data_IF_356894004375
#
_entry.id   IF_356894004375
#
_cell.length_a   1.000
_cell.length_b   1.000
_cell.length_c   1.000
_cell.angle_alpha   90.00
_cell.angle_beta   90.00
_cell.angle_gamma   90.00
#
_symmetry.space_group_name_H-M   'P 1'
#
loop_
_entity.id
_entity.type
_entity.pdbx_description
1 polymer ?
#
# COMPACT_ATOMS: atom_id res chain seq x y z
N UNK A 1 0.04 55.99 4.87
CA UNK A 1 -0.20 54.48 4.51
C UNK A 1 -0.32 53.44 5.53
N UNK A 2 -1.84 52.74 5.48
CA UNK A 2 -2.45 51.70 6.56
C UNK A 2 -1.32 50.40 6.13
N UNK A 3 -0.64 50.29 7.01
CA UNK A 3 0.28 48.78 6.58
C UNK A 3 -0.88 47.78 6.74
N UNK A 4 -1.10 46.86 5.77
CA UNK A 4 -1.56 45.33 5.55
C UNK A 4 -1.48 44.39 7.01
N UNK A 5 -1.66 44.81 7.89
CA UNK A 5 -1.34 43.91 9.25
C UNK A 5 -1.74 41.87 8.49
N UNK A 6 -1.21 41.33 8.15
CA UNK A 6 -1.20 40.03 7.42
C UNK A 6 -1.65 38.89 8.89
N UNK A 7 -2.35 39.42 9.78
CA UNK A 7 -2.37 38.92 11.45
C UNK A 7 -4.02 37.86 10.86
N UNK A 8 -4.21 36.53 11.82
CA UNK A 8 -5.01 36.20 11.51
C UNK A 8 -5.49 36.42 12.77
N UNK A 9 -6.72 36.35 13.28
CA UNK A 9 -7.62 36.87 14.62
C UNK A 9 -8.19 35.78 15.34
N UNK A 10 -8.37 35.37 16.28
CA UNK A 10 -9.01 34.16 16.51
C UNK A 10 -9.67 34.85 18.08
N UNK A 11 -10.70 35.08 18.95
CA UNK A 11 -11.49 35.73 20.13
C UNK A 11 -11.68 34.00 21.06
N UNK A 12 -11.00 34.37 22.35
CA UNK A 12 -11.55 33.67 23.36
C UNK A 12 -12.22 33.94 24.54
N UNK A 13 -12.93 33.65 24.60
CA UNK A 13 -14.30 34.42 25.32
C UNK A 13 -14.30 33.49 26.78
N UNK A 14 -13.71 34.04 27.64
CA UNK A 14 -13.77 33.51 29.45
C UNK A 14 -15.26 33.87 30.01
N UNK A 15 -15.79 33.20 30.48
CA UNK A 15 -16.91 33.59 31.58
C UNK A 15 -16.70 33.73 33.08
N UNK A 16 -17.29 34.60 33.82
CA UNK A 16 -16.80 35.08 34.81
C UNK A 16 -17.33 33.59 36.04
N UNK A 17 -18.64 33.63 35.45
CA UNK A 17 -19.35 32.22 36.31
C UNK A 17 -18.70 30.78 36.17
N UNK A 18 -17.86 30.37 34.90
CA UNK A 18 -17.05 29.50 34.97
C UNK A 18 -15.47 29.38 35.83
N UNK A 19 -15.32 28.42 36.75
CA UNK A 19 -14.37 28.58 37.29
C UNK A 19 -12.74 28.23 36.84
N UNK A 20 -12.99 27.37 35.55
CA UNK A 20 -11.62 27.00 35.13
C UNK A 20 -11.28 28.46 33.89
N UNK A 21 -12.42 28.72 33.49
CA UNK A 21 -12.37 30.25 32.57
C UNK A 21 -11.80 30.93 33.54
N UNK A 22 -12.07 31.59 34.91
CA UNK A 22 -11.30 32.22 36.15
C UNK A 22 -10.10 31.87 36.39
N UNK A 23 -9.63 30.67 36.45
CA UNK A 23 -8.18 30.11 36.48
C UNK A 23 -7.50 30.32 34.77
N UNK A 24 -7.81 30.32 33.82
CA UNK A 24 -7.43 30.34 33.00
C UNK A 24 -6.95 32.38 32.95
N UNK A 25 -8.00 32.58 32.86
CA UNK A 25 -8.00 34.05 33.31
C UNK A 25 -6.94 35.19 34.19
N UNK A 26 -6.68 34.75 35.27
CA UNK A 26 -5.89 34.64 36.32
C UNK A 26 -4.61 34.67 35.54
N UNK A 27 -4.19 33.45 35.45
CA UNK A 27 -2.91 32.94 34.55
C UNK A 27 -2.58 34.11 33.72
N UNK A 28 -3.61 34.23 32.46
CA UNK A 28 -3.44 35.40 32.01
C UNK A 28 -3.25 36.59 32.15
N UNK A 29 -3.74 36.88 33.08
CA UNK A 29 -3.62 38.62 34.18
C UNK A 29 -2.33 38.43 34.45
N UNK A 30 -1.46 37.17 35.33
CA UNK A 30 -0.45 37.87 36.04
C UNK A 30 0.63 36.67 35.79
N UNK A 31 0.75 36.93 34.14
CA UNK A 31 1.70 35.76 33.13
C UNK A 31 2.98 36.29 33.41
N UNK A 32 4.23 34.95 34.16
CA UNK A 32 5.48 35.72 33.96
C UNK A 32 6.01 36.16 32.93
N UNK A 33 6.34 37.30 32.61
CA UNK A 33 7.17 37.84 31.42
C UNK A 33 8.52 37.63 31.18
N UNK A 34 9.08 37.13 32.08
CA UNK A 34 9.92 36.63 31.79
C UNK A 34 10.30 35.82 30.94
N UNK A 35 9.19 34.18 31.21
CA UNK A 35 9.32 33.41 30.74
C UNK A 35 8.72 33.51 29.35
N UNK A 36 7.15 34.22 29.25
CA UNK A 36 6.95 34.50 28.42
C UNK A 36 6.56 36.07 27.72
N UNK A 37 6.85 36.63 26.33
CA UNK A 37 6.83 38.00 26.33
C UNK A 37 5.40 38.36 25.98
N UNK A 38 4.49 37.73 25.36
CA UNK A 38 3.26 37.81 25.56
C UNK A 38 1.98 36.89 25.94
N UNK A 39 1.31 37.07 26.02
CA UNK A 39 -0.08 36.40 26.28
C UNK A 39 -0.46 35.07 24.85
N UNK A 40 -0.25 36.00 23.50
CA UNK A 40 -0.36 35.19 22.33
C UNK A 40 0.80 34.18 22.13
N UNK A 41 2.00 34.74 22.90
CA UNK A 41 3.21 33.10 22.44
C UNK A 41 2.66 32.39 23.65
N UNK A 42 2.49 32.54 24.84
CA UNK A 42 1.68 31.67 26.10
C UNK A 42 0.61 30.88 25.15
N UNK A 43 -0.11 31.21 24.70
CA UNK A 43 -1.26 30.31 24.25
C UNK A 43 -1.06 29.75 22.79
N UNK A 44 0.02 30.17 22.20
CA UNK A 44 0.00 29.29 20.63
C UNK A 44 1.53 27.87 21.57
N UNK A 45 1.68 28.36 22.34
CA UNK A 45 2.50 27.45 23.04
C UNK A 45 1.99 26.07 23.53
N UNK A 46 0.80 26.21 24.57
CA UNK A 46 0.07 25.35 24.95
C UNK A 46 -0.96 24.96 24.08
N UNK A 47 -1.23 25.67 23.00
CA UNK A 47 -2.22 24.69 22.35
C UNK A 47 -1.18 23.90 21.50
N UNK A 48 -0.18 24.42 20.92
CA UNK A 48 1.05 23.22 20.31
C UNK A 48 1.55 22.01 21.12
N UNK A 49 1.60 22.31 22.50
CA UNK A 49 2.19 21.20 23.27
C UNK A 49 0.97 20.20 23.16
N UNK A 50 -0.05 20.84 23.17
CA UNK A 50 -1.83 20.07 23.23
C UNK A 50 -1.63 19.05 21.83
N UNK A 51 -1.65 19.87 21.19
CA UNK A 51 -1.42 19.16 19.17
C UNK A 51 -0.76 17.74 19.42
N UNK A 52 0.80 18.54 19.59
CA UNK A 52 1.83 17.46 19.85
C UNK A 52 1.50 16.58 20.84
N UNK A 53 1.07 16.33 21.71
CA UNK A 53 0.31 15.26 22.78
C UNK A 53 -0.34 14.75 22.13
N UNK A 54 -1.35 15.10 20.91
CA UNK A 54 -2.76 14.30 20.53
C UNK A 54 -2.65 13.94 19.59
N UNK A 55 -0.92 13.76 18.88
CA UNK A 55 -0.61 13.17 17.44
C UNK A 55 -1.22 11.96 17.23
N UNK A 56 -1.83 10.93 18.52
CA UNK A 56 -2.53 9.64 18.38
C UNK A 56 -4.06 9.91 18.49
N UNK A 57 -4.38 10.97 18.17
CA UNK A 57 -6.26 10.76 18.47
C UNK A 57 -6.68 12.09 17.63
N UNK A 58 -7.31 11.79 16.53
CA UNK A 58 -7.83 12.24 15.08
C UNK A 58 -8.35 13.84 15.69
N UNK A 59 -7.84 14.78 16.01
CA UNK A 59 -8.53 15.69 16.31
C UNK A 59 -9.07 17.29 15.18
N UNK A 60 -8.54 16.53 14.28
CA UNK A 60 -9.37 17.67 12.88
C UNK A 60 -10.18 16.56 12.38
N UNK A 61 -11.10 16.88 11.31
CA UNK A 61 -11.77 16.26 10.36
C UNK A 61 -10.94 15.34 9.30
N UNK A 62 -10.02 16.16 8.87
CA UNK A 62 -9.22 16.08 7.84
C UNK A 62 -8.22 14.71 8.55
N UNK A 63 -7.86 14.99 9.67
CA UNK A 63 -7.06 13.86 10.49
C UNK A 63 -8.02 12.48 10.38
N UNK A 64 -9.30 12.43 10.59
CA UNK A 64 -10.11 11.42 11.18
C UNK A 64 -10.30 10.64 9.53
N UNK A 65 -10.35 11.23 8.39
CA UNK A 65 -10.31 10.89 7.27
C UNK A 65 -9.35 9.94 6.65
N UNK A 66 -7.87 10.65 7.09
CA UNK A 66 -6.63 9.96 6.95
C UNK A 66 -6.66 8.45 8.00
N UNK A 67 -7.17 8.48 8.90
CA UNK A 67 -6.87 7.35 9.44
C UNK A 67 -7.57 6.38 8.92
N UNK A 68 -9.21 6.74 8.48
CA UNK A 68 -9.90 6.07 8.31
C UNK A 68 -9.80 5.22 7.04
N UNK A 69 -8.76 6.22 6.01
CA UNK A 69 -8.05 5.78 4.94
C UNK A 69 -7.07 4.72 4.91
N UNK A 70 -5.88 4.91 6.09
CA UNK A 70 -4.88 4.10 6.31
C UNK A 70 -5.70 2.69 6.65
N UNK A 71 -6.87 2.32 7.96
CA UNK A 71 -7.58 1.58 8.38
C UNK A 71 -8.80 1.24 7.53
N UNK A 72 -8.76 1.05 6.26
CA UNK A 72 -9.53 0.44 5.46
C UNK A 72 -8.50 -1.13 4.94
N UNK A 73 -9.38 -1.64 6.18
CA UNK A 73 -9.00 -3.31 6.49
C UNK A 73 -9.73 -4.14 5.46
N UNK A 74 -8.41 -4.80 4.90
CA UNK A 74 -9.71 -6.07 3.52
C UNK A 74 -10.30 -6.87 4.78
N UNK A 75 -11.18 -6.54 3.88
CA UNK A 75 -12.58 -7.46 4.20
C UNK A 75 -12.80 -9.12 3.64
N UNK A 76 -12.88 -10.09 4.38
CA UNK A 76 -13.01 -11.41 4.05
C UNK A 76 -13.34 -11.75 3.07
N UNK A 77 -14.44 -10.54 2.23
CA UNK A 77 -14.63 -11.25 0.96
C UNK A 77 -13.31 -10.74 -0.29
N UNK A 78 -12.34 -9.68 0.41
CA UNK A 78 -11.59 -9.51 -0.53
C UNK A 78 -10.53 -10.56 -0.35
N UNK A 79 -10.37 -11.13 1.06
CA UNK A 79 -9.07 -11.88 1.22
C UNK A 79 -9.92 -13.21 0.28
N UNK A 80 -11.07 -13.82 -0.04
CA UNK A 80 -12.06 -14.64 -0.55
C UNK A 80 -11.38 -14.68 -2.10
N UNK A 81 -11.48 -13.05 -2.60
CA UNK A 81 -11.04 -13.25 -3.91
C UNK A 81 -9.59 -12.81 -4.17
N UNK A 82 -8.66 -12.39 -3.22
CA UNK A 82 -6.70 -12.76 -3.54
C UNK A 82 -6.91 -14.78 -3.21
N UNK A 83 -7.65 -15.27 -2.40
CA UNK A 83 -7.24 -16.67 -2.50
C UNK A 83 -7.68 -17.36 -3.70
N UNK A 84 -9.23 -16.92 -4.52
CA UNK A 84 -9.15 -17.54 -5.34
C UNK A 84 -8.67 -17.64 -6.94
N UNK A 85 -8.22 -15.76 -7.17
CA UNK A 85 -7.26 -14.96 -7.63
C UNK A 85 -5.90 -16.44 -7.89
N UNK A 86 -5.17 -16.25 -6.64
CA UNK A 86 -4.20 -16.91 -7.31
C UNK A 86 -4.28 -18.97 -6.47
N UNK A 87 -5.17 -18.99 -6.31
CA UNK A 87 -5.61 -20.79 -7.10
C UNK A 87 -6.15 -21.09 -8.44
N UNK A 88 -6.64 -20.07 -9.38
CA UNK A 88 -6.62 -20.13 -10.64
C UNK A 88 -5.48 -19.91 -11.01
N UNK A 89 -4.53 -18.47 -10.70
CA UNK A 89 -3.13 -18.69 -11.30
C UNK A 89 -1.93 -19.98 -11.28
N UNK A 90 -2.27 -20.54 -10.25
CA UNK A 90 -1.73 -21.86 -9.75
C UNK A 90 -1.81 -22.98 -10.51
N UNK A 91 -3.47 -23.36 -10.76
CA UNK A 91 -3.95 -24.28 -11.57
C UNK A 91 -3.38 -23.74 -13.17
N UNK A 92 -3.75 -22.90 -13.53
CA UNK A 92 -2.61 -22.68 -14.74
C UNK A 92 -1.86 -22.42 -14.74
N UNK A 93 -0.48 -22.57 -14.16
CA UNK A 93 1.21 -22.08 -14.03
C UNK A 93 0.78 -24.02 -14.31
N UNK A 94 0.27 -24.97 -12.75
CA UNK A 94 0.84 -26.36 -12.98
C UNK A 94 0.13 -27.11 -14.25
N UNK A 95 -0.87 -26.77 -14.76
CA UNK A 95 -1.56 -27.44 -16.53
C UNK A 95 -0.64 -27.02 -17.26
N UNK A 96 0.27 -25.84 -17.34
CA UNK A 96 1.34 -25.57 -18.48
C UNK A 96 2.45 -26.60 -18.20
N UNK A 97 3.13 -26.73 -16.80
CA UNK A 97 3.89 -27.61 -17.13
C UNK A 97 4.21 -28.68 -17.38
N UNK A 98 2.84 -29.13 -16.81
CA UNK A 98 2.48 -30.48 -16.91
C UNK A 98 2.61 -31.00 -18.46
N UNK A 99 1.76 -30.18 -19.01
CA UNK A 99 1.61 -30.34 -20.45
C UNK A 99 2.91 -30.97 -21.11
N UNK A 100 3.76 -29.38 -20.80
CA UNK A 100 5.30 -29.41 -21.33
C UNK A 100 6.25 -30.34 -21.40
N UNK A 101 6.14 -31.02 -19.66
CA UNK A 101 6.45 -32.63 -18.78
C UNK A 101 6.05 -33.70 -19.78
N UNK A 102 4.94 -33.45 -20.55
CA UNK A 102 4.10 -35.06 -20.82
C UNK A 102 4.47 -35.16 -22.75
N UNK A 103 4.84 -33.80 -23.19
CA UNK A 103 5.06 -33.14 -24.46
C UNK A 103 6.94 -34.19 -24.51
N UNK A 104 7.49 -33.57 -23.71
CA UNK A 104 9.22 -33.91 -23.62
C UNK A 104 9.21 -35.76 -23.43
N UNK A 105 8.28 -35.79 -22.32
CA UNK A 105 8.52 -37.57 -22.32
C UNK A 105 7.53 -38.85 -23.24
N UNK A 106 6.83 -37.80 -24.24
CA UNK A 106 6.15 -38.67 -25.39
C UNK A 106 7.02 -38.64 -26.50
N UNK A 107 7.74 -37.05 -26.72
CA UNK A 107 8.53 -36.82 -28.13
C UNK A 107 9.70 -37.89 -27.90
N UNK A 108 9.92 -37.75 -26.21
CA UNK A 108 11.24 -38.52 -26.25
C UNK A 108 10.97 -39.91 -26.61
N UNK A 109 10.00 -40.46 -26.78
CA UNK A 109 9.46 -42.03 -26.85
C UNK A 109 9.11 -41.96 -28.63
N UNK A 110 8.73 -41.13 -29.08
CA UNK A 110 8.29 -41.30 -30.23
C UNK A 110 9.48 -40.60 -31.54
N UNK A 111 10.55 -40.78 -30.93
CA UNK A 111 11.72 -40.88 -31.93
C UNK A 111 12.19 -42.09 -32.14
N UNK A 112 11.97 -42.79 -31.81
CA UNK A 112 12.71 -44.40 -31.61
C UNK A 112 11.77 -45.46 -33.12
N UNK A 113 11.73 -44.92 -34.19
CA UNK A 113 11.19 -45.46 -35.44
C UNK A 113 11.22 -44.25 -36.83
N UNK A 114 12.75 -44.31 -36.88
CA UNK A 114 13.42 -45.08 -38.31
C UNK A 114 15.06 -44.55 -38.37
N UNK A 115 15.79 -45.23 -37.57
CA UNK A 115 17.39 -45.27 -37.49
C UNK A 115 17.77 -46.29 -39.36
N UNK A 116 17.54 -45.32 -40.17
CA UNK A 116 18.45 -45.85 -41.38
C UNK A 116 19.95 -45.50 -41.18
N UNK A 117 20.86 -46.70 -41.30
CA UNK A 117 21.96 -46.40 -41.35
C UNK A 117 22.56 -46.06 -42.53
N UNK A 118 23.35 -45.02 -42.02
CA UNK A 118 24.22 -44.29 -42.65
C UNK A 118 25.32 -43.43 -42.03
N UNK A 119 26.10 -43.34 -41.71
CA UNK A 119 27.76 -42.99 -41.92
C UNK A 119 28.09 -41.79 -41.15
N UNK A 120 29.17 -41.55 -40.41
CA UNK A 120 29.88 -40.33 -40.23
C UNK A 120 29.44 -38.70 -39.79
N UNK A 121 30.40 -38.61 -38.58
CA UNK A 121 30.92 -37.32 -38.02
C UNK A 121 30.08 -36.27 -37.52
N UNK A 122 30.57 -35.93 -36.38
CA UNK A 122 30.82 -34.93 -35.92
C UNK A 122 30.03 -33.90 -34.85
N UNK A 123 30.61 -33.49 -33.93
CA UNK A 123 29.84 -32.86 -32.85
C UNK A 123 29.44 -31.42 -33.50
N UNK A 124 28.09 -30.92 -33.52
CA UNK A 124 27.71 -29.84 -33.29
C UNK A 124 26.41 -29.47 -32.22
N UNK A 125 26.31 -28.50 -31.48
CA UNK A 125 25.72 -27.61 -30.48
C UNK A 125 24.66 -27.51 -31.24
N UNK A 126 23.42 -28.29 -31.40
CA UNK A 126 22.33 -27.80 -31.51
C UNK A 126 21.41 -27.18 -30.20
N UNK A 127 21.58 -26.05 -29.85
CA UNK A 127 20.40 -25.45 -29.64
C UNK A 127 19.29 -25.65 -29.66
N UNK A 128 18.56 -27.02 -29.23
CA UNK A 128 17.14 -27.01 -29.57
C UNK A 128 16.45 -25.86 -29.32
N UNK A 129 16.36 -24.35 -29.99
CA UNK A 129 14.75 -24.18 -29.37
C UNK A 129 13.96 -24.89 -30.00
N UNK A 130 13.29 -25.47 -28.74
CA UNK A 130 12.46 -26.49 -28.28
C UNK A 130 11.24 -25.39 -29.08
N UNK A 131 10.61 -26.17 -30.35
CA UNK A 131 9.44 -25.14 -31.04
C UNK A 131 8.17 -25.92 -30.77
N UNK A 132 7.67 -24.82 -29.56
CA UNK A 132 6.61 -26.05 -29.01
C UNK A 132 5.33 -25.42 -29.60
N UNK A 133 4.93 -26.50 -30.60
CA UNK A 133 3.89 -26.10 -31.37
C UNK A 133 2.92 -25.82 -30.80
N UNK A 134 2.68 -23.92 -31.84
CA UNK A 134 1.36 -23.13 -31.31
C UNK A 134 -0.13 -23.77 -31.10
N UNK A 135 -0.37 -24.47 -32.01
CA UNK A 135 -1.79 -25.37 -32.00
C UNK A 135 -1.73 -26.01 -30.35
N UNK A 136 -0.55 -26.80 -30.22
CA UNK A 136 -0.65 -27.25 -28.69
C UNK A 136 -1.08 -26.25 -26.98
N UNK A 137 -0.39 -24.85 -27.78
CA UNK A 137 -0.33 -23.93 -26.76
C UNK A 137 -1.87 -23.51 -27.32
N UNK A 138 -2.57 -23.58 -28.11
CA UNK A 138 -3.75 -22.91 -28.52
C UNK A 138 -4.86 -23.91 -28.00
N UNK A 139 -4.54 -25.14 -27.84
CA UNK A 139 -5.17 -26.55 -27.63
C UNK A 139 -5.54 -26.76 -25.91
N UNK A 140 -3.98 -26.30 -25.45
CA UNK A 140 -4.12 -26.47 -24.38
C UNK A 140 -4.93 -24.93 -23.16
N UNK A 141 -5.15 -23.92 -24.27
CA UNK A 141 -5.68 -22.55 -23.66
C UNK A 141 -7.13 -23.24 -23.92
N UNK A 142 -7.85 -23.89 -24.40
CA UNK A 142 -9.29 -23.96 -24.42
C UNK A 142 -9.66 -24.81 -23.34
N UNK A 143 -8.88 -25.16 -22.28
CA UNK A 143 -9.48 -26.03 -21.35
C UNK A 143 -9.31 -25.37 -20.24
N UNK A 144 -8.95 -24.36 -20.12
CA UNK A 144 -9.23 -23.17 -19.00
C UNK A 144 -10.80 -22.69 -19.04
#
# INVERSE_FOLDING_TARGET
>A
MKRKDNGIYHHLRLSMNNPEHMKIHNILMDLNKDIYKSKNQFIIEALLFYIAELEEHPLTSSRQQKENEKDKLITKGEIDDIATAMKNELVQYINKEVLITIIKALGNNLGSSRAVVTGNDDCTNDNHEEQVDERLIELASSWS
#
